data_IF_938951102433
#
_entry.id   IF_938951102433
#
_cell.length_a   1.000
_cell.length_b   1.000
_cell.length_c   1.000
_cell.angle_alpha   90.00
_cell.angle_beta   90.00
_cell.angle_gamma   90.00
#
_symmetry.space_group_name_H-M   'P 1'
#
loop_
_entity.id
_entity.type
_entity.pdbx_description
1 polymer ?
#
# COMPACT_ATOMS: atom_id res chain seq x y z
N UNK A 1 -16.83 33.35 40.86
CA UNK A 1 -16.62 32.06 39.64
C UNK A 1 -16.37 32.83 38.68
N UNK A 2 -17.80 33.90 37.94
CA UNK A 2 -17.96 34.03 37.19
C UNK A 2 -17.43 35.06 36.10
N UNK A 3 -16.53 36.07 36.83
CA UNK A 3 -15.64 37.04 36.64
C UNK A 3 -14.09 36.01 36.03
N UNK A 4 -13.90 35.10 36.72
CA UNK A 4 -13.21 33.94 35.90
C UNK A 4 -12.93 33.74 34.49
N UNK A 5 -14.52 32.68 34.24
CA UNK A 5 -14.72 32.56 32.98
C UNK A 5 -15.03 33.92 32.43
N UNK A 6 -15.32 34.99 32.63
CA UNK A 6 -15.10 36.12 31.73
C UNK A 6 -14.20 36.38 31.65
N UNK A 7 -13.29 36.97 32.09
CA UNK A 7 -11.69 36.47 31.75
C UNK A 7 -11.09 35.85 30.38
N UNK A 8 -11.36 34.89 30.90
CA UNK A 8 -10.32 33.22 30.57
C UNK A 8 -11.37 33.36 28.69
N UNK A 9 -12.79 33.54 28.67
CA UNK A 9 -13.32 33.86 27.22
C UNK A 9 -12.49 34.98 26.66
N UNK A 10 -12.54 36.16 26.91
CA UNK A 10 -11.67 37.16 27.04
C UNK A 10 -10.52 36.88 26.00
N UNK A 11 -9.45 36.41 26.98
CA UNK A 11 -8.34 36.55 26.71
C UNK A 11 -8.16 35.05 25.35
N UNK A 12 -8.92 33.96 25.54
CA UNK A 12 -8.95 32.63 24.61
C UNK A 12 -9.54 33.39 23.25
N UNK A 13 -10.66 34.34 23.37
CA UNK A 13 -11.15 34.63 21.86
C UNK A 13 -10.14 35.30 21.46
N UNK A 14 -9.39 36.01 21.96
CA UNK A 14 -8.16 37.15 21.32
C UNK A 14 -7.06 36.19 21.08
N UNK A 15 -6.98 35.06 21.67
CA UNK A 15 -5.28 34.22 21.00
C UNK A 15 -6.38 33.12 20.00
N UNK A 16 -7.26 32.71 19.71
CA UNK A 16 -7.94 32.09 18.63
C UNK A 16 -8.21 32.78 17.42
N UNK A 17 -8.28 34.25 17.63
CA UNK A 17 -8.64 35.30 16.77
C UNK A 17 -7.10 35.42 16.45
N UNK A 18 -5.89 34.77 17.14
CA UNK A 18 -4.46 35.25 16.56
C UNK A 18 -4.15 34.94 15.03
N UNK A 19 -3.75 36.14 13.89
CA UNK A 19 -3.46 35.50 12.38
C UNK A 19 -2.71 34.22 12.59
N UNK A 20 -1.73 34.24 13.00
CA UNK A 20 -0.43 33.57 13.43
C UNK A 20 -0.90 32.23 13.80
N UNK A 21 -1.52 31.68 14.79
CA UNK A 21 -2.60 30.68 15.33
C UNK A 21 -3.08 29.44 13.91
N UNK A 22 -4.20 30.54 13.41
CA UNK A 22 -4.66 30.17 12.34
C UNK A 22 -3.76 29.49 11.68
N UNK A 23 -3.42 30.36 10.98
CA UNK A 23 -1.81 29.88 9.89
C UNK A 23 -1.20 28.88 10.20
N UNK A 24 -0.67 28.63 11.10
CA UNK A 24 -0.27 27.08 12.10
C UNK A 24 -1.07 25.72 11.93
N UNK A 25 -2.08 26.65 12.44
CA UNK A 25 -3.36 25.17 12.44
C UNK A 25 -3.46 24.64 10.72
N UNK A 26 -3.61 25.38 10.10
CA UNK A 26 -4.47 25.21 8.54
C UNK A 26 -2.91 24.72 8.16
N UNK A 27 -1.69 24.54 8.26
CA UNK A 27 -0.40 24.37 7.67
C UNK A 27 -0.55 23.23 8.24
N UNK A 28 -0.92 22.62 9.41
CA UNK A 28 -1.00 21.43 10.45
C UNK A 28 -1.79 20.76 9.53
N UNK A 29 -3.13 20.79 9.77
CA UNK A 29 -4.39 20.51 8.52
C UNK A 29 -3.79 19.89 7.63
N UNK A 30 -3.20 20.56 6.56
CA UNK A 30 -2.88 20.13 5.26
C UNK A 30 -1.65 18.89 5.23
N UNK A 31 -1.15 19.37 6.04
CA UNK A 31 0.28 18.31 6.73
C UNK A 31 -0.45 17.21 6.72
N UNK A 32 -1.81 17.33 7.74
CA UNK A 32 -2.05 15.82 8.38
C UNK A 32 -2.85 14.65 7.10
N UNK A 33 -3.70 16.02 6.15
CA UNK A 33 -4.35 15.46 5.52
C UNK A 33 -3.70 14.86 4.29
N UNK A 34 -2.11 15.11 4.18
CA UNK A 34 -1.06 14.29 2.95
C UNK A 34 -0.56 12.93 3.62
N UNK A 35 -0.27 13.41 5.28
CA UNK A 35 0.21 11.90 6.05
C UNK A 35 -1.53 10.87 5.99
N UNK A 36 -2.50 11.68 5.60
CA UNK A 36 -3.74 10.46 5.95
C UNK A 36 -3.98 9.88 4.59
N UNK A 37 -3.06 10.64 3.66
CA UNK A 37 -3.34 9.92 2.22
C UNK A 37 -1.75 9.23 1.32
N UNK A 38 -1.34 9.50 2.81
CA UNK A 38 0.34 8.67 2.58
C UNK A 38 0.78 7.56 1.62
N UNK A 39 -0.24 6.84 1.92
CA UNK A 39 -0.01 5.36 0.97
C UNK A 39 -0.28 5.12 0.02
N UNK A 40 -1.12 6.45 -0.81
CA UNK A 40 -1.54 6.47 -2.09
C UNK A 40 -0.23 7.39 -2.69
N UNK A 41 0.56 8.24 -1.96
CA UNK A 41 1.76 9.43 -2.43
C UNK A 41 2.86 8.62 -2.60
N UNK A 42 2.91 7.54 -1.98
CA UNK A 42 3.91 6.48 -1.82
C UNK A 42 3.96 5.33 -2.68
N UNK A 43 2.09 4.97 -3.49
CA UNK A 43 2.20 4.71 -3.98
C UNK A 43 2.78 4.96 -5.58
N UNK A 44 2.30 6.13 -5.98
CA UNK A 44 2.70 7.11 -7.06
C UNK A 44 4.29 7.03 -7.13
N UNK A 45 4.77 7.11 -6.38
CA UNK A 45 6.32 7.26 -6.08
C UNK A 45 7.23 5.71 -6.42
N UNK A 46 6.08 4.71 -5.92
CA UNK A 46 6.51 3.16 -6.52
C UNK A 46 6.70 3.35 -7.58
N UNK A 47 5.53 3.83 -8.78
CA UNK A 47 5.13 3.67 -9.87
C UNK A 47 6.06 4.05 -11.13
N UNK A 48 6.96 5.34 -10.79
CA UNK A 48 7.92 5.64 -11.83
C UNK A 48 8.96 4.68 -12.18
N UNK A 49 9.51 3.99 -11.25
CA UNK A 49 10.23 3.38 -11.34
C UNK A 49 10.24 1.69 -11.39
N UNK A 50 9.21 0.92 -10.55
CA UNK A 50 8.96 -0.29 -10.36
C UNK A 50 9.23 -0.89 -10.97
N UNK A 51 9.93 -2.00 -11.06
CA UNK A 51 10.10 -3.05 -11.89
C UNK A 51 8.89 -4.12 -12.04
N UNK A 52 7.91 -4.50 -12.86
CA UNK A 52 6.68 -5.56 -12.93
C UNK A 52 6.37 -6.12 -11.94
N UNK A 53 5.67 -6.16 -11.25
CA UNK A 53 5.80 -7.16 -9.79
C UNK A 53 4.82 -8.03 -10.09
N UNK A 54 5.63 -9.77 -9.88
CA UNK A 54 5.05 -10.95 -10.41
C UNK A 54 4.82 -11.57 -9.01
N UNK A 55 3.37 -11.94 -8.42
CA UNK A 55 3.38 -12.66 -7.00
C UNK A 55 3.49 -14.21 -7.66
N UNK A 56 3.90 -14.99 -6.23
CA UNK A 56 3.95 -16.34 -6.70
C UNK A 56 3.23 -17.03 -5.64
N UNK A 57 2.18 -17.19 -5.86
CA UNK A 57 1.63 -18.42 -4.34
C UNK A 57 1.51 -19.93 -4.87
N UNK A 58 2.10 -20.46 -3.57
CA UNK A 58 2.12 -22.18 -3.28
C UNK A 58 2.13 -22.44 -1.83
N UNK A 59 1.58 -23.64 -2.10
CA UNK A 59 1.22 -24.46 -1.18
C UNK A 59 2.44 -24.52 0.32
N UNK A 60 1.54 -24.52 2.02
CA UNK A 60 2.47 -24.35 2.60
C UNK A 60 3.56 -25.37 2.67
N UNK A 61 4.86 -25.51 2.96
CA UNK A 61 5.82 -25.92 3.08
C UNK A 61 6.30 -26.34 1.43
N UNK A 62 6.18 -26.05 0.61
CA UNK A 62 6.84 -25.82 -0.58
C UNK A 62 8.14 -25.07 -0.55
N UNK A 63 9.14 -26.26 -0.87
CA UNK A 63 10.94 -26.10 -0.84
C UNK A 63 11.12 -25.71 -2.82
N UNK A 64 10.80 -25.56 -3.33
CA UNK A 64 10.76 -25.13 -4.64
C UNK A 64 10.70 -23.74 -4.95
N UNK A 65 10.54 -23.02 -4.24
CA UNK A 65 10.47 -21.50 -4.06
C UNK A 65 11.13 -20.96 -3.18
N UNK A 66 12.75 -21.10 -2.88
CA UNK A 66 13.49 -20.04 -1.88
C UNK A 66 13.44 -18.67 -2.53
N UNK A 67 13.91 -18.18 -1.51
CA UNK A 67 14.50 -17.05 -1.63
C UNK A 67 16.07 -16.82 -2.68
N UNK A 68 17.00 -17.72 -3.33
CA UNK A 68 17.69 -18.20 -4.38
C UNK A 68 16.98 -18.10 -5.08
N UNK A 69 15.97 -19.11 -5.80
CA UNK A 69 14.89 -19.18 -6.96
C UNK A 69 14.50 -18.14 -7.09
N UNK A 70 14.13 -17.07 -6.40
CA UNK A 70 13.32 -15.88 -6.24
C UNK A 70 14.31 -15.06 -7.16
N UNK A 71 15.11 -14.88 -6.64
CA UNK A 71 16.51 -13.88 -7.28
C UNK A 71 16.88 -14.20 -8.37
N UNK A 72 16.88 -15.48 -8.94
CA UNK A 72 17.26 -15.77 -10.35
C UNK A 72 16.13 -15.33 -11.24
N UNK A 73 15.10 -15.58 -10.90
CA UNK A 73 14.04 -15.32 -11.90
C UNK A 73 13.48 -13.43 -12.06
N UNK A 74 14.69 -12.64 -11.21
CA UNK A 74 14.39 -10.93 -10.94
C UNK A 74 15.18 -10.71 -12.28
N UNK A 75 14.65 -9.46 -12.99
CA UNK A 75 15.16 -8.96 -14.34
C UNK A 75 15.20 -7.65 -14.10
N UNK A 76 15.75 -7.31 -15.03
CA UNK A 76 15.54 -5.59 -15.14
C UNK A 76 13.97 -5.05 -15.12
N UNK A 77 13.14 -5.81 -15.74
CA UNK A 77 11.73 -5.30 -16.21
C UNK A 77 10.93 -5.91 -15.36
N UNK A 78 10.98 -6.50 -14.10
CA UNK A 78 10.16 -7.46 -13.66
C UNK A 78 10.63 -8.18 -12.31
N UNK A 79 9.95 -7.98 -10.97
CA UNK A 79 10.56 -8.54 -9.80
C UNK A 79 9.50 -9.45 -9.59
N UNK A 80 9.77 -10.88 -8.95
CA UNK A 80 9.13 -11.94 -8.63
C UNK A 80 9.11 -12.27 -6.71
N UNK A 81 8.09 -11.77 -6.27
CA UNK A 81 7.98 -11.73 -4.75
C UNK A 81 7.14 -13.33 -4.51
N UNK A 82 7.49 -13.82 -3.40
CA UNK A 82 6.50 -14.82 -2.93
C UNK A 82 5.36 -14.65 -2.07
N UNK A 83 3.84 -14.94 -1.97
CA UNK A 83 3.22 -14.75 -1.13
C UNK A 83 3.49 -15.08 0.76
N UNK A 84 3.75 -14.83 1.41
CA UNK A 84 3.43 -14.64 3.12
C UNK A 84 2.60 -15.87 3.37
N UNK A 85 1.35 -15.22 2.98
CA UNK A 85 0.57 -16.36 2.73
C UNK A 85 -0.93 -16.33 2.36
N UNK A 86 -2.15 -17.56 2.76
CA UNK A 86 -3.36 -17.45 1.71
C UNK A 86 -3.96 -15.97 1.54
N UNK A 87 -3.89 -15.37 2.52
CA UNK A 87 -4.66 -13.78 2.97
C UNK A 87 -4.28 -12.78 2.11
N UNK A 88 -2.66 -12.97 1.88
CA UNK A 88 -2.23 -12.32 1.01
C UNK A 88 -2.60 -12.65 -0.21
N UNK A 89 -2.36 -14.01 -0.68
CA UNK A 89 -3.14 -14.28 -1.91
C UNK A 89 -4.33 -14.08 -2.53
N UNK A 90 -5.35 -14.19 -1.20
CA UNK A 90 -6.67 -13.75 -1.71
C UNK A 90 -6.83 -12.46 -2.01
N UNK A 91 -6.56 -11.34 -0.98
CA UNK A 91 -6.25 -9.81 -1.38
C UNK A 91 -6.10 -9.53 -2.58
N UNK A 92 -4.86 -10.01 -3.31
CA UNK A 92 -3.75 -9.49 -4.42
C UNK A 92 -4.78 -10.16 -5.85
N UNK A 93 -5.27 -11.13 -5.00
CA UNK A 93 -6.50 -11.85 -6.28
C UNK A 93 -8.00 -10.70 -6.59
N UNK A 94 -8.47 -10.59 -5.82
CA UNK A 94 -9.27 -9.63 -5.87
C UNK A 94 -8.78 -8.27 -6.12
N UNK A 95 -7.94 -7.46 -5.98
CA UNK A 95 -7.05 -6.38 -6.54
C UNK A 95 -6.80 -6.28 -7.77
N UNK A 96 -6.57 -7.71 -8.59
CA UNK A 96 -6.01 -8.08 -9.90
C UNK A 96 -7.67 -8.12 -10.75
N UNK A 97 -8.31 -8.90 -10.31
CA UNK A 97 -9.57 -8.86 -10.46
C UNK A 97 -10.62 -7.63 -11.07
N UNK A 98 -10.38 -7.05 -10.00
CA UNK A 98 -10.89 -4.95 -9.99
C UNK A 98 -10.09 -4.39 -10.81
N UNK A 99 -8.68 -4.25 -10.96
CA UNK A 99 -8.08 -3.39 -11.78
C UNK A 99 -7.05 -2.84 -10.81
N UNK A 100 -7.08 -2.97 -9.46
CA UNK A 100 -7.05 -1.93 -8.78
C UNK A 100 -5.22 -2.40 -8.00
N UNK A 101 -4.61 -3.87 -8.81
CA UNK A 101 -3.98 -4.50 -8.43
C UNK A 101 -2.34 -3.35 -8.50
N UNK A 102 -1.50 -3.55 -7.53
CA UNK A 102 0.51 -2.90 -7.94
C UNK A 102 0.82 -4.31 -8.66
N UNK A 103 0.38 -5.61 -8.26
CA UNK A 103 0.77 -6.84 -9.32
C UNK A 103 0.55 -6.70 -10.48
N UNK A 104 1.10 -7.08 -10.94
CA UNK A 104 1.44 -7.39 -13.09
C UNK A 104 0.35 -8.69 -13.04
N UNK A 105 0.69 -9.39 -12.45
CA UNK A 105 0.18 -10.89 -12.31
C UNK A 105 0.51 -12.28 -11.13
N UNK A 106 -0.33 -12.78 -11.39
CA UNK A 106 0.16 -13.50 -9.64
C UNK A 106 -0.66 -15.04 -10.17
N UNK A 107 0.62 -16.11 -10.13
CA UNK A 107 0.76 -17.68 -10.42
C UNK A 107 0.32 -18.14 -8.98
N UNK A 108 -1.00 -19.49 -9.17
CA UNK A 108 -0.92 -19.66 -8.07
C UNK A 108 -0.43 -21.23 -8.23
N UNK A 109 0.64 -22.00 -7.92
CA UNK A 109 1.07 -22.96 -8.37
C UNK A 109 0.44 -24.54 -7.00
N UNK A 110 0.05 -25.48 -7.51
CA UNK A 110 -0.57 -26.56 -6.76
C UNK A 110 0.39 -27.74 -6.94
N UNK A 111 0.59 -27.98 -5.92
CA UNK A 111 2.32 -29.34 -6.13
C UNK A 111 1.51 -30.69 -5.18
N UNK A 112 0.42 -31.08 -6.16
CA UNK A 112 0.16 -32.57 -5.69
C UNK A 112 0.39 -33.54 -6.53
N UNK A 113 -0.33 -34.60 -7.10
CA UNK A 113 0.21 -36.07 -7.77
C UNK A 113 0.45 -35.09 -9.29
N UNK A 114 0.45 -33.91 -9.51
CA UNK A 114 0.72 -33.44 -10.96
C UNK A 114 1.18 -31.46 -10.29
N UNK A 115 2.06 -31.43 -11.04
CA UNK A 115 2.15 -29.62 -10.97
C UNK A 115 1.54 -28.71 -12.22
N UNK A 116 0.61 -28.33 -11.19
CA UNK A 116 -0.33 -27.40 -11.80
C UNK A 116 -0.57 -26.23 -11.45
N UNK A 117 -0.36 -24.95 -12.56
CA UNK A 117 -0.42 -23.73 -12.48
C UNK A 117 -1.94 -22.82 -12.85
N UNK A 118 -2.14 -22.12 -11.96
CA UNK A 118 -3.06 -20.99 -12.60
C UNK A 118 -2.82 -19.66 -12.75
N UNK A 119 -2.47 -18.90 -13.47
CA UNK A 119 -2.22 -17.76 -13.79
C UNK A 119 -3.20 -16.16 -13.99
N UNK A 120 -3.16 -15.54 -12.84
CA UNK A 120 -3.85 -14.44 -13.02
C UNK A 120 -3.46 -13.03 -13.48
N UNK A 121 -3.94 -12.58 -14.64
CA UNK A 121 -3.19 -11.13 -15.09
C UNK A 121 -4.02 -10.09 -14.92
N UNK A 122 -3.33 -9.19 -14.30
CA UNK A 122 -3.87 -7.63 -14.55
C UNK A 122 -4.14 -7.24 -15.61
N UNK A 123 -5.47 -7.16 -16.13
CA UNK A 123 -5.62 -6.87 -17.48
C UNK A 123 -5.77 -5.07 -18.04
N UNK A 124 -5.55 -4.18 -16.69
CA UNK A 124 -4.73 -3.09 -17.21
C UNK A 124 -3.78 -2.95 -18.00
N UNK A 125 -3.72 -3.93 -19.07
CA UNK A 125 -2.67 -3.84 -20.31
C UNK A 125 -3.11 -3.31 -20.85
N UNK A 126 -3.34 -1.63 -21.12
CA UNK A 126 -3.71 -1.26 -22.59
C UNK A 126 -3.62 0.32 -21.99
#
# INVERSE_FOLDING_TARGET
MKKFWSIFTFTYKETIRNKALIISTIITLIVMLGFFNMDKIVGLFNREGSKDLIMISTEANNKFFDSNTLESLNDDDFKVVLSKDSEETNKVKKEIENGKSDYKALLEVSTGKEVSGKLYVNERIC
#
